data_IF_631466173695
#
_entry.id   IF_631466173695
#
_cell.length_a   1.000
_cell.length_b   1.000
_cell.length_c   1.000
_cell.angle_alpha   90.00
_cell.angle_beta   90.00
_cell.angle_gamma   90.00
#
_symmetry.space_group_name_H-M   'P 1'
#
loop_
_entity.id
_entity.type
_entity.pdbx_description
1 polymer ?
#
# COMPACT_ATOMS: atom_id res chain seq x y z
N UNK A 1 -5.11 26.86 44.12
CA UNK A 1 -5.68 25.81 42.40
C UNK A 1 -5.30 26.12 41.11
N UNK A 2 -4.22 25.47 40.19
CA UNK A 2 -4.08 25.87 38.84
C UNK A 2 -4.79 24.96 37.96
N UNK A 3 -5.65 25.54 37.61
CA UNK A 3 -6.52 24.96 36.11
C UNK A 3 -5.53 24.51 35.43
N UNK A 4 -5.49 23.06 35.45
CA UNK A 4 -4.65 22.26 33.45
C UNK A 4 -5.52 22.88 32.56
N UNK A 5 -5.03 23.44 31.69
CA UNK A 5 -5.69 23.59 30.60
C UNK A 5 -5.43 22.34 29.33
N UNK A 6 -6.46 21.69 29.33
CA UNK A 6 -6.52 20.53 29.03
C UNK A 6 -6.14 20.35 27.03
N UNK A 7 -4.44 19.70 26.93
CA UNK A 7 -4.08 19.56 25.34
C UNK A 7 -5.24 19.29 24.58
N UNK A 8 -6.26 19.10 24.82
CA UNK A 8 -7.56 19.06 23.44
C UNK A 8 -7.83 20.52 23.31
N UNK A 9 -7.59 21.62 24.34
CA UNK A 9 -8.28 22.94 24.17
C UNK A 9 -7.20 23.77 23.43
N UNK A 10 -5.78 23.11 23.89
CA UNK A 10 -4.66 23.92 22.81
C UNK A 10 -4.85 23.42 21.02
N UNK A 11 -4.76 22.34 20.87
CA UNK A 11 -5.20 22.23 19.33
C UNK A 11 -6.38 22.48 18.77
N UNK A 12 -7.13 23.28 19.11
CA UNK A 12 -8.35 23.80 18.42
C UNK A 12 -9.50 22.53 18.24
N UNK A 13 -9.24 21.77 18.12
CA UNK A 13 -10.58 20.69 18.07
C UNK A 13 -11.60 20.24 18.68
N UNK A 14 -12.81 20.61 17.80
CA UNK A 14 -14.14 20.63 18.34
C UNK A 14 -14.26 19.38 18.29
N UNK A 15 -15.36 19.17 18.75
CA UNK A 15 -15.35 17.73 19.46
C UNK A 15 -16.11 16.96 18.17
N UNK A 16 -16.80 17.35 17.34
CA UNK A 16 -16.47 16.78 15.84
C UNK A 16 -15.65 16.21 15.13
N UNK A 17 -14.42 16.54 15.46
CA UNK A 17 -13.14 16.12 14.71
C UNK A 17 -12.52 15.34 15.62
N UNK A 18 -13.06 14.93 16.78
CA UNK A 18 -12.39 13.66 17.69
C UNK A 18 -13.68 12.26 17.31
N UNK A 19 -14.71 13.23 17.32
CA UNK A 19 -15.87 11.62 17.33
C UNK A 19 -15.19 10.97 15.45
N UNK A 20 -14.53 11.19 14.46
CA UNK A 20 -13.79 10.81 13.73
C UNK A 20 -12.95 10.08 13.97
N UNK A 21 -11.85 10.23 14.95
CA UNK A 21 -10.81 9.50 15.13
C UNK A 21 -11.06 8.15 16.03
N UNK A 22 -12.47 8.76 16.63
CA UNK A 22 -12.66 7.61 17.51
C UNK A 22 -14.07 6.21 16.67
N UNK A 23 -13.77 6.22 15.47
CA UNK A 23 -14.66 5.33 14.43
C UNK A 23 -15.85 5.22 15.11
N UNK A 24 -16.61 6.19 15.76
CA UNK A 24 -18.06 6.46 16.21
C UNK A 24 -18.59 6.99 15.25
N UNK A 25 -19.42 5.89 14.59
CA UNK A 25 -20.20 7.14 13.28
C UNK A 25 -21.54 8.00 13.86
N UNK A 26 -21.77 9.19 13.56
CA UNK A 26 -22.70 10.39 14.13
C UNK A 26 -24.07 8.99 13.91
N UNK A 27 -24.64 9.05 14.75
CA UNK A 27 -26.22 8.45 14.32
C UNK A 27 -26.88 9.86 14.43
N UNK A 28 -27.79 9.69 12.77
CA UNK A 28 -28.54 10.86 12.37
C UNK A 28 -29.64 10.75 13.12
N UNK A 29 -30.08 11.05 14.42
CA UNK A 29 -31.63 11.49 14.41
C UNK A 29 -32.17 12.54 13.42
N UNK A 30 -33.02 11.12 13.09
CA UNK A 30 -33.86 11.19 11.90
C UNK A 30 -35.65 11.53 12.14
N UNK A 31 -35.81 12.38 12.39
CA UNK A 31 -37.46 12.99 13.13
C UNK A 31 -38.18 11.89 12.68
N UNK A 32 -39.08 11.54 12.83
CA UNK A 32 -40.63 10.70 12.05
C UNK A 32 -41.35 11.93 11.43
N UNK A 33 -41.75 11.29 10.44
CA UNK A 33 -42.72 11.83 9.22
C UNK A 33 -43.35 10.74 8.74
N UNK A 34 -44.59 10.16 9.26
CA UNK A 34 -45.00 9.08 8.56
C UNK A 34 -45.80 9.98 7.25
N UNK A 35 -46.18 9.24 6.30
CA UNK A 35 -46.75 9.51 5.42
C UNK A 35 -47.31 8.37 4.44
N UNK A 36 -48.25 7.46 5.00
CA UNK A 36 -48.66 6.26 3.40
C UNK A 36 -49.35 7.03 2.02
N UNK A 37 -48.70 6.50 1.06
CA UNK A 37 -49.60 6.50 -0.18
C UNK A 37 -49.28 5.19 -1.41
N UNK A 38 -50.08 4.38 -1.20
CA UNK A 38 -49.96 3.41 -2.39
C UNK A 38 -50.44 4.23 -2.90
N UNK A 39 -49.96 3.31 -4.77
CA UNK A 39 -50.28 3.14 -5.90
C UNK A 39 -49.80 2.16 -7.04
N UNK A 40 -50.47 1.45 -7.48
CA UNK A 40 -50.68 0.14 -8.30
C UNK A 40 -49.95 0.38 -9.88
N UNK A 41 -49.58 -0.59 -10.67
CA UNK A 41 -50.11 -0.96 -11.52
C UNK A 41 -49.45 -0.05 -12.97
N UNK A 42 -48.64 -0.86 -13.61
CA UNK A 42 -48.66 -1.06 -14.80
C UNK A 42 -47.88 0.10 -16.14
N UNK A 43 -46.93 -0.32 -16.88
CA UNK A 43 -46.58 -0.20 -18.57
C UNK A 43 -46.74 0.52 -19.26
N UNK A 44 -45.98 1.81 -19.80
CA UNK A 44 -45.75 1.86 -21.52
C UNK A 44 -44.74 2.35 -21.85
N UNK A 45 -44.05 1.39 -23.34
CA UNK A 45 -42.79 2.10 -23.74
C UNK A 45 -42.70 2.90 -24.49
N UNK A 46 -41.85 4.32 -24.25
CA UNK A 46 -41.37 5.09 -25.33
C UNK A 46 -40.45 5.88 -25.48
N UNK A 47 -39.54 5.59 -26.68
CA UNK A 47 -39.11 6.45 -27.45
C UNK A 47 -37.87 7.67 -26.89
N UNK A 48 -37.07 7.74 -26.80
CA UNK A 48 -35.69 8.27 -26.64
C UNK A 48 -36.37 9.53 -27.68
N UNK A 49 -35.54 11.39 -27.26
CA UNK A 49 -34.54 11.85 -28.30
C UNK A 49 -33.72 12.61 -26.80
N UNK A 50 -32.52 12.17 -27.60
CA UNK A 50 -31.32 14.02 -27.50
C UNK A 50 -31.28 14.91 -26.92
N UNK A 51 -30.83 14.46 -24.91
CA UNK A 51 -30.27 16.00 -24.25
C UNK A 51 -28.45 15.21 -24.49
N UNK A 52 -28.56 16.46 -25.55
CA UNK A 52 -26.78 17.28 -25.34
C UNK A 52 -26.39 18.23 -23.72
N UNK A 53 -25.76 17.30 -23.56
CA UNK A 53 -24.43 18.07 -22.05
C UNK A 53 -24.00 18.84 -22.51
N UNK A 54 -23.89 20.33 -22.14
CA UNK A 54 -22.85 21.26 -22.60
C UNK A 54 -21.62 20.96 -21.67
N UNK A 55 -20.43 20.55 -22.00
CA UNK A 55 -19.61 20.73 -20.52
C UNK A 55 -18.92 22.08 -20.59
N UNK A 56 -19.35 22.47 -19.72
CA UNK A 56 -18.65 23.77 -19.38
C UNK A 56 -16.88 23.79 -19.05
N UNK A 57 -16.12 24.72 -19.90
CA UNK A 57 -14.43 24.07 -19.95
C UNK A 57 -14.20 24.68 -18.23
N UNK A 58 -13.41 23.33 -17.72
CA UNK A 58 -12.37 23.67 -16.89
C UNK A 58 -11.03 24.06 -17.42
N UNK A 59 -10.80 25.37 -17.39
CA UNK A 59 -9.23 26.10 -17.53
C UNK A 59 -8.31 25.66 -16.22
N UNK A 60 -7.33 24.64 -16.63
CA UNK A 60 -6.75 24.44 -15.57
C UNK A 60 -5.63 25.44 -15.20
N UNK A 61 -5.21 26.39 -14.09
CA UNK A 61 -4.15 26.89 -14.25
C UNK A 61 -2.83 26.05 -14.11
N UNK A 62 -1.91 26.65 -14.93
CA UNK A 62 -0.80 25.66 -14.56
C UNK A 62 -0.05 26.83 -13.21
N UNK A 63 0.26 26.14 -12.02
CA UNK A 63 1.23 26.88 -11.06
C UNK A 63 1.82 25.45 -10.79
N UNK A 64 3.40 25.80 -11.18
CA UNK A 64 4.74 25.13 -11.08
C UNK A 64 4.66 25.52 -9.30
N UNK A 65 4.95 24.24 -8.48
CA UNK A 65 5.40 24.98 -7.39
C UNK A 65 7.19 24.09 -6.47
N UNK A 66 8.04 24.55 -6.41
CA UNK A 66 9.03 23.84 -6.64
C UNK A 66 9.03 22.61 -5.76
N UNK A 67 9.89 22.25 -6.40
CA UNK A 67 10.46 20.44 -6.08
C UNK A 67 11.09 20.97 -4.68
N UNK A 68 11.03 21.00 -3.16
CA UNK A 68 12.74 21.33 -2.71
C UNK A 68 12.85 19.84 -2.22
N UNK A 69 14.05 19.48 -2.61
CA UNK A 69 15.01 18.37 -2.39
C UNK A 69 15.08 17.83 -1.24
N UNK A 70 14.93 16.58 -0.66
CA UNK A 70 15.00 16.31 0.41
C UNK A 70 16.26 15.78 0.93
N UNK A 71 17.40 15.84 1.58
CA UNK A 71 18.66 15.38 1.93
C UNK A 71 18.18 13.56 1.92
N UNK A 72 18.94 12.83 1.56
CA UNK A 72 18.94 11.59 1.77
C UNK A 72 19.72 11.58 3.34
N UNK A 73 19.37 10.97 4.25
CA UNK A 73 20.00 10.66 4.80
C UNK A 73 20.57 8.65 5.00
N UNK A 74 21.90 8.48 5.10
CA UNK A 74 22.20 7.36 5.02
C UNK A 74 22.02 6.63 6.71
N UNK A 75 21.32 5.23 6.10
CA UNK A 75 21.06 4.33 7.00
C UNK A 75 22.35 3.46 7.47
N UNK A 76 22.54 4.03 8.97
CA UNK A 76 23.82 3.10 9.49
C UNK A 76 22.93 1.69 9.39
N UNK A 77 24.13 0.77 8.99
CA UNK A 77 24.20 -0.68 8.69
C UNK A 77 24.40 -1.51 10.27
N UNK A 78 23.39 -2.30 10.90
CA UNK A 78 23.76 -2.84 11.85
C UNK A 78 24.35 -4.15 11.41
N UNK A 79 25.49 -4.41 12.12
CA UNK A 79 26.40 -5.70 12.24
C UNK A 79 25.53 -7.19 12.08
N UNK A 80 26.06 -7.77 10.70
CA UNK A 80 26.15 -9.00 10.46
C UNK A 80 26.72 -9.52 11.28
N UNK A 81 26.27 -10.78 11.82
CA UNK A 81 26.62 -12.00 12.44
C UNK A 81 27.25 -13.27 11.76
N UNK A 82 28.54 -13.48 12.18
CA UNK A 82 29.48 -14.40 11.83
C UNK A 82 28.90 -15.69 10.90
N UNK A 83 28.98 -15.82 9.37
CA UNK A 83 28.24 -16.62 9.16
C UNK A 83 30.15 -17.30 7.93
N UNK A 84 30.50 -18.30 8.31
CA UNK A 84 31.85 -18.69 7.74
C UNK A 84 31.60 -19.33 6.97
N UNK A 85 31.25 -18.62 6.08
CA UNK A 85 31.82 -18.90 4.18
C UNK A 85 33.07 -19.24 3.96
N UNK A 86 32.73 -20.58 3.48
CA UNK A 86 34.00 -20.83 2.11
C UNK A 86 34.66 -20.14 1.41
N UNK A 87 35.74 -19.63 1.02
CA UNK A 87 35.77 -18.60 0.07
C UNK A 87 35.55 -19.96 -1.30
N UNK A 88 34.55 -19.76 -1.96
CA UNK A 88 34.72 -19.88 -3.62
C UNK A 88 35.75 -18.76 -4.34
N UNK A 89 36.61 -19.01 -4.84
CA UNK A 89 37.34 -18.51 -5.81
C UNK A 89 36.87 -16.62 -5.88
N UNK A 90 37.23 -15.65 -5.11
CA UNK A 90 37.30 -14.45 -5.60
C UNK A 90 37.42 -13.63 -7.02
N UNK A 91 36.59 -13.85 -8.24
CA UNK A 91 37.07 -12.90 -9.04
C UNK A 91 37.11 -11.57 -8.66
N UNK A 92 37.91 -10.95 -9.36
CA UNK A 92 38.49 -9.61 -8.69
C UNK A 92 37.05 -7.88 -8.74
N UNK A 93 35.87 -8.88 -9.16
CA UNK A 93 34.43 -8.22 -9.19
C UNK A 93 33.88 -8.81 -8.16
N UNK A 94 33.42 -8.22 -7.13
CA UNK A 94 32.53 -8.97 -6.12
C UNK A 94 31.16 -9.51 -6.47
N UNK A 95 30.49 -9.86 -6.40
CA UNK A 95 28.98 -10.81 -6.96
C UNK A 95 28.41 -9.47 -7.48
N UNK A 96 28.08 -9.65 -8.64
CA UNK A 96 27.63 -7.92 -9.53
C UNK A 96 26.11 -9.03 -9.78
N UNK A 97 25.06 -8.38 -8.39
CA UNK A 97 23.83 -8.66 -8.69
C UNK A 97 23.04 -8.05 -9.76
N UNK A 98 22.67 -8.60 -11.19
CA UNK A 98 21.91 -7.99 -12.32
C UNK A 98 20.22 -8.19 -11.88
N UNK A 99 19.35 -6.81 -11.90
CA UNK A 99 18.10 -6.70 -11.52
C UNK A 99 17.26 -7.83 -12.85
N UNK A 100 16.58 -8.20 -12.40
CA UNK A 100 16.03 -9.64 -13.29
C UNK A 100 14.58 -8.89 -12.48
N UNK A 101 13.74 -8.59 -13.82
CA UNK A 101 12.39 -8.33 -13.72
C UNK A 101 11.69 -9.33 -14.05
N UNK A 102 10.64 -10.26 -13.48
CA UNK A 102 10.09 -11.68 -13.91
C UNK A 102 8.69 -10.97 -13.51
N UNK A 103 7.30 -11.73 -14.47
CA UNK A 103 5.77 -11.69 -14.04
C UNK A 103 5.94 -13.56 -13.37
N UNK A 104 5.02 -13.01 -12.50
CA UNK A 104 4.40 -14.31 -11.87
C UNK A 104 2.94 -14.58 -11.86
N UNK A 105 2.16 -15.62 -11.63
CA UNK A 105 1.02 -15.55 -10.96
C UNK A 105 0.87 -15.16 -9.95
N UNK A 106 -0.33 -14.43 -9.71
CA UNK A 106 -0.78 -13.99 -8.79
C UNK A 106 -0.89 -14.68 -6.91
N UNK A 107 -0.95 -16.11 -7.40
CA UNK A 107 -1.13 -17.14 -6.55
C UNK A 107 0.69 -17.38 -5.50
N UNK A 108 1.14 -17.85 -7.33
CA UNK A 108 2.94 -17.47 -7.00
C UNK A 108 3.38 -16.44 -6.00
N UNK A 109 3.05 -15.30 -6.49
CA UNK A 109 3.44 -14.24 -5.78
C UNK A 109 3.32 -14.10 -4.05
N UNK A 110 1.62 -14.38 -4.10
CA UNK A 110 1.60 -14.46 -2.85
C UNK A 110 1.84 -15.50 -1.97
N UNK A 111 2.48 -16.58 -2.44
CA UNK A 111 3.10 -17.81 -1.93
C UNK A 111 4.36 -17.26 -1.43
N UNK A 112 4.83 -16.51 -2.23
CA UNK A 112 6.42 -16.19 -2.25
C UNK A 112 6.40 -14.91 -1.20
N UNK A 113 5.47 -13.97 -0.76
CA UNK A 113 5.03 -12.88 -0.08
C UNK A 113 4.93 -13.60 1.32
N UNK A 114 3.81 -14.65 1.55
CA UNK A 114 4.33 -15.49 2.45
C UNK A 114 5.38 -16.14 3.28
N UNK A 115 6.16 -17.43 2.64
CA UNK A 115 6.88 -17.60 2.56
C UNK A 115 8.05 -16.54 3.12
N UNK A 116 8.57 -15.45 2.81
CA UNK A 116 9.12 -14.47 3.13
C UNK A 116 8.28 -13.62 4.61
N UNK A 117 7.61 -13.99 4.91
CA UNK A 117 7.21 -12.81 5.66
C UNK A 117 7.43 -14.48 7.56
N UNK A 118 7.11 -15.58 6.93
CA UNK A 118 7.25 -16.82 7.69
C UNK A 118 8.89 -16.68 8.23
N UNK A 119 9.27 -16.35 7.32
CA UNK A 119 10.88 -17.23 6.93
C UNK A 119 11.51 -15.57 8.13
N UNK A 120 11.07 -14.51 8.37
CA UNK A 120 11.35 -12.85 8.88
C UNK A 120 11.12 -13.35 10.24
N UNK A 121 9.74 -13.91 10.66
CA UNK A 121 8.93 -13.98 11.87
C UNK A 121 9.90 -14.89 12.93
N UNK A 122 10.64 -16.42 12.09
CA UNK A 122 11.14 -17.14 12.10
C UNK A 122 12.77 -16.51 12.68
N UNK A 123 13.10 -15.84 11.80
CA UNK A 123 14.44 -15.03 11.83
C UNK A 123 15.52 -15.90 11.17
N UNK A 124 15.13 -16.51 10.22
CA UNK A 124 16.19 -17.71 9.01
C UNK A 124 16.60 -16.89 7.93
N UNK A 125 17.52 -17.29 7.24
CA UNK A 125 17.63 -17.02 6.06
C UNK A 125 17.00 -18.27 4.78
N UNK A 126 16.74 -17.91 4.12
CA UNK A 126 16.92 -16.27 3.58
C UNK A 126 15.32 -15.72 3.91
N UNK A 127 15.56 -14.59 3.58
CA UNK A 127 14.32 -13.30 4.28
C UNK A 127 13.84 -12.59 3.84
N UNK A 128 14.60 -12.65 2.09
CA UNK A 128 14.09 -11.79 1.38
C UNK A 128 13.46 -12.32 0.21
N UNK A 129 12.57 -11.84 -0.55
CA UNK A 129 11.99 -12.26 -1.93
C UNK A 129 12.91 -12.95 -2.75
N UNK A 130 13.83 -11.61 -3.25
CA UNK A 130 14.69 -11.98 -3.72
C UNK A 130 16.03 -13.27 -3.45
N UNK A 131 16.53 -13.29 -2.15
CA UNK A 131 17.01 -14.67 -1.96
C UNK A 131 16.83 -15.79 -2.16
N UNK A 132 14.89 -15.87 -1.81
CA UNK A 132 14.36 -17.13 -1.61
C UNK A 132 14.14 -17.57 -3.40
N UNK A 133 13.79 -16.22 -4.34
CA UNK A 133 14.33 -16.79 -5.37
C UNK A 133 15.06 -17.16 -6.11
N UNK A 134 16.10 -16.61 -6.11
CA UNK A 134 17.54 -16.95 -5.88
C UNK A 134 17.81 -18.13 -6.12
N UNK A 135 17.84 -19.03 -4.50
CA UNK A 135 18.06 -20.07 -4.16
C UNK A 135 16.87 -21.41 -5.11
N UNK A 136 15.96 -20.60 -5.61
CA UNK A 136 14.90 -21.42 -6.54
C UNK A 136 15.19 -21.21 -7.95
N UNK A 137 15.67 -20.56 -8.26
CA UNK A 137 16.34 -20.33 -9.92
C UNK A 137 17.44 -20.62 -9.95
N UNK A 138 18.36 -20.74 -8.71
CA UNK A 138 19.63 -21.75 -8.81
C UNK A 138 19.31 -22.92 -8.89
N UNK A 139 18.86 -23.01 -7.77
CA UNK A 139 19.00 -24.71 -7.58
C UNK A 139 17.95 -25.79 -8.92
N UNK A 140 16.65 -24.81 -9.39
CA UNK A 140 16.63 -25.03 -10.69
C UNK A 140 17.49 -24.98 -12.03
N UNK A 141 18.26 -23.99 -11.81
CA UNK A 141 19.23 -24.44 -12.94
C UNK A 141 20.31 -24.85 -13.01
N UNK A 142 20.76 -25.63 -11.80
CA UNK A 142 21.62 -26.85 -11.37
C UNK A 142 21.46 -28.06 -12.03
N UNK A 143 19.91 -28.38 -11.78
CA UNK A 143 18.99 -29.33 -11.98
C UNK A 143 19.04 -29.97 -13.48
N UNK A 144 19.42 -28.41 -14.13
CA UNK A 144 19.10 -28.94 -15.76
C UNK A 144 20.41 -28.24 -16.19
N UNK A 145 21.61 -28.71 -15.73
CA UNK A 145 22.79 -28.68 -15.69
C UNK A 145 23.55 -26.86 -17.10
N UNK A 146 22.83 -26.10 -16.40
CA UNK A 146 22.68 -24.64 -16.79
C UNK A 146 23.75 -23.48 -16.25
N UNK A 147 24.33 -24.53 -15.19
CA UNK A 147 25.05 -23.89 -13.98
C UNK A 147 26.06 -25.24 -12.69
#
# INVERSE_FOLDING_TARGET
MVDRRGLSQAMGLSSDKLAFITGKAPSPEVEDSTSELTFDVETSVSSAPVAEIETPGTSKPEHATARTRRPHRPRSSSRQADIKFTPEPVGLYGPIKVPLTIRLNPQTADALRRACLEQKLARRTPNSQQEIAEIAIAGWLREQGHL
#
